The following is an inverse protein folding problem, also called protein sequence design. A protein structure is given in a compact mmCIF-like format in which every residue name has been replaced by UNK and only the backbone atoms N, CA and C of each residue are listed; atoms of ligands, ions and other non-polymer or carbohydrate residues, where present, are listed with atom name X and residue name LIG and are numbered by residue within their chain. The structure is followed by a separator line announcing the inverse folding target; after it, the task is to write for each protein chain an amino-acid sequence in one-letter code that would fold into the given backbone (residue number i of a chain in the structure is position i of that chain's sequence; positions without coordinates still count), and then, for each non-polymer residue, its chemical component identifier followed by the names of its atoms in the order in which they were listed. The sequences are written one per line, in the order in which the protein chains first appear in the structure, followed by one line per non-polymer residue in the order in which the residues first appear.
data_IF_431284343646
#
_entry.id   IF_431284343646
#
_cell.length_a   1.000
_cell.length_b   1.000
_cell.length_c   1.000
_cell.angle_alpha   90.00
_cell.angle_beta   90.00
_cell.angle_gamma   90.00
#
_symmetry.space_group_name_H-M   'P 1'
#
loop_
_entity.id
_entity.type
_entity.pdbx_description
1 polymer ?
#
# COMPACT_ATOMS: atom_id res chain seq x y z
N UNK A 1 -30.80 -8.92 2.38
CA UNK A 1 -30.97 -8.07 1.25
C UNK A 1 -30.84 -8.57 0.38
N UNK A 2 -31.91 -8.65 -0.74
CA UNK A 2 -32.16 -9.53 -2.23
C UNK A 2 -31.39 -8.44 -3.28
N UNK A 3 -29.81 -8.62 -3.78
CA UNK A 3 -29.26 -7.75 -4.40
C UNK A 3 -30.02 -7.97 -6.41
N UNK A 4 -30.95 -7.07 -6.96
CA UNK A 4 -31.37 -7.57 -7.95
C UNK A 4 -30.10 -7.75 -9.18
N UNK A 5 -30.64 -9.04 -9.83
CA UNK A 5 -29.67 -9.73 -11.01
C UNK A 5 -29.30 -8.44 -11.64
N UNK A 6 -30.11 -7.25 -12.04
CA UNK A 6 -29.47 -6.13 -12.74
C UNK A 6 -28.58 -5.43 -11.87
N UNK A 7 -28.72 -5.01 -10.73
CA UNK A 7 -27.73 -4.28 -9.97
C UNK A 7 -26.07 -5.33 -9.63
N UNK A 8 -26.55 -6.62 -9.76
CA UNK A 8 -25.50 -7.66 -10.14
C UNK A 8 -24.66 -7.43 -12.05
N UNK A 9 -25.17 -7.12 -12.62
CA UNK A 9 -24.90 -7.48 -13.74
C UNK A 9 -24.17 -5.63 -14.14
N UNK A 10 -25.00 -4.80 -13.79
CA UNK A 10 -24.29 -3.52 -13.79
C UNK A 10 -23.39 -3.20 -13.07
N UNK A 11 -22.98 -4.06 -11.54
CA UNK A 11 -21.63 -3.82 -11.40
C UNK A 11 -20.73 -4.71 -12.14
N UNK A 12 -20.88 -5.89 -12.41
CA UNK A 12 -20.30 -6.49 -13.04
C UNK A 12 -19.43 -5.54 -14.44
N UNK A 13 -20.57 -5.17 -14.93
CA UNK A 13 -20.48 -3.91 -16.21
C UNK A 13 -19.44 -2.83 -16.07
N UNK A 14 -18.96 -2.31 -14.72
CA UNK A 14 -18.69 -1.10 -13.92
C UNK A 14 -17.05 -1.58 -13.55
N UNK A 15 -17.07 -3.32 -13.25
CA UNK A 15 -15.94 -3.76 -12.80
C UNK A 15 -15.56 -3.81 -14.26
N UNK A 16 -16.13 -4.34 -15.21
CA UNK A 16 -15.05 -4.86 -16.64
C UNK A 16 -14.07 -3.75 -17.54
N UNK A 17 -14.62 -2.45 -17.04
CA UNK A 17 -14.08 -1.05 -17.41
C UNK A 17 -13.03 -0.44 -17.07
N UNK A 18 -12.79 -1.37 -15.48
CA UNK A 18 -11.57 -1.13 -15.02
C UNK A 18 -9.92 -1.27 -15.64
N UNK A 19 -9.20 -0.60 -15.56
CA UNK A 19 -7.61 -0.55 -15.75
C UNK A 19 -7.17 -1.71 -15.23
N UNK A 20 -6.13 -1.99 -15.14
CA UNK A 20 -4.83 -3.48 -14.73
C UNK A 20 -4.69 -2.87 -13.64
N UNK A 21 -4.47 -1.17 -13.01
CA UNK A 21 -3.62 -1.01 -12.29
C UNK A 21 -4.72 -0.94 -11.09
N UNK A 22 -6.45 -0.17 -11.24
CA UNK A 22 -7.18 -0.23 -10.48
C UNK A 22 -7.88 -1.36 -10.30
N UNK A 23 -7.87 -2.36 -10.72
CA UNK A 23 -8.18 -3.81 -10.61
C UNK A 23 -7.29 -4.64 -9.49
N UNK A 24 -5.61 -4.39 -9.43
CA UNK A 24 -4.75 -4.32 -8.47
C UNK A 24 -4.67 -4.08 -7.38
N UNK A 25 -5.59 -2.30 -6.82
CA UNK A 25 -5.58 -1.76 -6.32
C UNK A 25 -6.91 -1.99 -5.66
N UNK A 26 -8.02 -2.68 -6.27
CA UNK A 26 -8.77 -3.27 -5.59
C UNK A 26 -9.05 -4.48 -5.09
N UNK A 27 -8.36 -5.09 -5.63
CA UNK A 27 -7.87 -7.13 -4.67
C UNK A 27 -6.83 -6.67 -3.89
N UNK A 28 -6.25 -5.78 -3.65
CA UNK A 28 -4.82 -5.82 -2.90
C UNK A 28 -5.65 -5.61 -1.34
N UNK A 29 -5.16 -6.32 -0.13
CA UNK A 29 -5.69 -6.32 0.95
C UNK A 29 -5.06 -4.44 1.74
N UNK A 30 -5.99 -4.19 2.29
CA UNK A 30 -5.47 -2.57 2.96
C UNK A 30 -4.31 -2.77 4.21
N UNK A 31 -4.28 -4.16 4.72
CA UNK A 31 -2.88 -3.96 5.11
C UNK A 31 -1.75 -3.86 4.28
N UNK A 32 -2.06 -4.84 2.96
CA UNK A 32 -0.56 -4.61 2.16
C UNK A 32 -0.43 -2.97 1.97
N UNK A 33 -1.46 -2.23 1.66
CA UNK A 33 -1.19 -0.84 1.45
C UNK A 33 -0.53 0.26 2.44
N UNK A 34 -0.53 -0.45 3.61
CA UNK A 34 -0.35 0.32 4.59
C UNK A 34 1.25 -0.67 4.83
N UNK A 35 1.51 -1.65 4.55
CA UNK A 35 2.96 -1.52 4.32
C UNK A 35 4.06 -1.03 3.63
N UNK A 36 3.20 -0.72 2.42
CA UNK A 36 4.12 -0.43 1.63
C UNK A 36 4.18 1.12 1.19
N UNK A 37 3.28 1.39 2.09
CA UNK A 37 3.78 2.89 2.03
C UNK A 37 3.98 3.33 3.38
N UNK A 38 4.19 2.74 4.15
CA UNK A 38 5.35 2.97 5.19
C UNK A 38 6.81 2.48 4.71
N UNK A 39 6.99 1.38 4.00
CA UNK A 39 8.52 1.08 3.16
C UNK A 39 8.19 2.10 2.92
N UNK A 40 7.82 3.16 1.65
CA UNK A 40 7.91 4.15 0.87
C UNK A 40 8.67 5.38 1.76
N UNK A 41 8.04 5.38 2.94
CA UNK A 41 8.57 6.57 3.68
C UNK A 41 9.39 6.15 4.61
N UNK A 42 10.17 4.65 5.22
CA UNK A 42 11.50 4.26 5.28
C UNK A 42 12.30 4.51 4.96
N UNK A 43 12.13 3.87 3.39
CA UNK A 43 13.07 4.42 2.11
C UNK A 43 13.55 5.84 2.45
N UNK A 44 12.47 7.07 2.65
CA UNK A 44 13.06 8.04 2.19
C UNK A 44 13.53 8.48 3.78
N UNK A 45 13.19 8.48 4.86
CA UNK A 45 13.73 8.89 5.76
C UNK A 45 15.51 8.29 5.88
N UNK A 46 15.57 7.24 5.82
CA UNK A 46 17.13 6.52 5.47
C UNK A 46 18.21 7.10 4.38
N UNK A 47 17.26 7.80 3.81
CA UNK A 47 18.27 8.93 2.95
C UNK A 47 18.73 10.28 3.85
N UNK A 48 17.94 10.68 4.95
CA UNK A 48 18.45 12.01 5.61
C UNK A 48 20.02 11.57 6.25
N UNK A 49 20.67 12.63 5.68
CA UNK A 49 22.28 12.68 5.82
C UNK A 49 23.01 12.84 7.39
N UNK A 50 21.52 13.13 7.99
CA UNK A 50 21.97 13.58 9.90
C UNK A 50 20.88 12.59 10.77
N UNK A 51 20.45 11.39 10.06
CA UNK A 51 20.27 10.65 10.98
C UNK A 51 21.08 9.75 11.56
N UNK A 52 20.31 9.40 12.99
CA UNK A 52 21.28 8.96 13.91
C UNK A 52 21.39 7.63 14.03
N UNK A 53 22.82 7.04 14.32
CA UNK A 53 22.93 5.59 13.73
C UNK A 53 22.27 4.72 14.72
N UNK A 54 21.29 4.71 15.99
CA UNK A 54 20.44 3.70 16.71
C UNK A 54 19.02 4.03 15.46
N UNK A 55 18.76 4.92 14.78
CA UNK A 55 17.62 4.72 14.17
C UNK A 55 17.59 4.54 13.16
N UNK A 56 18.58 5.01 12.55
CA UNK A 56 19.19 3.87 10.86
C UNK A 56 19.13 2.61 11.42
N UNK A 57 19.87 1.70 12.15
CA UNK A 57 19.80 0.59 13.11
C UNK A 57 17.97 0.13 12.79
N UNK A 58 17.28 0.97 13.67
CA UNK A 58 16.23 0.19 13.78
C UNK A 58 15.01 0.30 12.68
N UNK A 59 15.43 1.36 11.79
CA UNK A 59 14.67 1.41 10.34
C UNK A 59 14.93 0.00 9.62
N UNK A 60 16.19 0.03 9.25
CA UNK A 60 16.92 -1.09 8.84
C UNK A 60 16.23 -2.57 9.32
N UNK A 61 16.15 -2.86 10.35
CA UNK A 61 15.44 -4.04 10.99
C UNK A 61 14.62 -4.00 10.91
N UNK A 62 13.46 -3.19 10.82
CA UNK A 62 11.58 -2.63 10.72
C UNK A 62 12.01 -3.61 8.87
N UNK A 63 12.55 -2.74 8.40
CA UNK A 63 12.38 -3.37 6.60
C UNK A 63 12.70 -5.02 6.90
N UNK A 64 13.74 -5.46 7.47
CA UNK A 64 14.29 -6.63 7.70
C UNK A 64 13.16 -7.51 8.11
N UNK A 65 12.60 -7.09 9.28
CA UNK A 65 11.52 -7.74 10.03
C UNK A 65 10.23 -7.54 9.07
N UNK A 66 9.86 -6.98 8.76
CA UNK A 66 8.57 -6.58 7.83
C UNK A 66 8.16 -7.99 6.30
N UNK A 67 9.54 -8.07 5.70
CA UNK A 67 9.85 -8.82 4.57
C UNK A 67 9.24 -10.61 5.16
N UNK A 68 7.89 -10.86 5.32
CA UNK A 68 7.02 -11.82 5.22
C UNK A 68 6.25 -12.90 4.71
N UNK A 69 5.42 -13.51 4.89
CA UNK A 69 4.21 -14.06 4.13
C UNK A 69 3.98 -13.52 2.51
N UNK A 70 3.16 -12.83 2.82
CA UNK A 70 2.91 -12.00 0.91
C UNK A 70 3.98 -11.20 0.24
N UNK A 71 3.85 -10.25 1.54
CA UNK A 71 5.37 -8.86 1.30
C UNK A 71 6.85 -9.56 0.94
N UNK A 72 7.23 -9.66 -0.33
CA UNK A 72 8.05 -9.95 -0.54
C UNK A 72 9.22 -9.53 -0.48
N UNK A 73 10.35 -9.73 -0.86
CA UNK A 73 11.63 -9.17 -1.11
C UNK A 73 11.63 -7.71 -2.34
N UNK A 74 11.39 -9.02 -3.61
CA UNK A 74 10.98 -7.85 -4.56
C UNK A 74 10.07 -6.91 -4.62
N UNK A 75 8.83 -6.81 -3.92
CA UNK A 75 7.92 -5.89 -3.43
C UNK A 75 8.46 -4.83 -3.00
N UNK A 76 8.95 -5.29 -1.79
CA UNK A 76 9.78 -4.12 -1.11
C UNK A 76 11.05 -3.12 -1.83
N UNK A 77 11.69 -3.93 -2.59
CA UNK A 77 12.95 -3.56 -3.63
C UNK A 77 12.21 -2.47 -4.60
N UNK A 78 11.00 -2.85 -5.09
CA UNK A 78 10.29 -2.19 -6.23
C UNK A 78 10.21 -0.96 -5.48
N UNK A 79 9.36 -0.44 -4.26
CA UNK A 79 8.90 0.54 -3.60
C UNK A 79 9.90 1.64 -3.60
N UNK A 80 9.63 2.56 -4.58
CA UNK A 80 10.63 3.89 -4.47
C UNK A 80 10.47 4.71 -2.99
N UNK A 81 11.43 5.67 -2.69
CA UNK A 81 11.46 6.32 -1.14
C UNK A 81 9.91 7.30 -1.46
N UNK A 82 9.59 8.00 -0.73
CA UNK A 82 8.83 8.59 -0.63
C UNK A 82 8.96 10.35 -0.93
N UNK A 83 8.17 10.76 -1.52
CA UNK A 83 8.20 12.12 -2.22
C UNK A 83 7.59 13.19 -1.25
N UNK A 84 8.04 14.30 -0.63
CA UNK A 84 8.26 15.34 0.47
C UNK A 84 6.45 15.40 0.37
N UNK A 85 5.57 15.60 -0.65
CA UNK A 85 3.94 15.87 -0.54
C UNK A 85 3.48 14.11 0.29
N UNK A 86 4.19 13.16 -0.20
CA UNK A 86 3.96 11.82 0.55
C UNK A 86 3.86 12.16 2.06
N UNK A 87 5.18 12.29 2.64
CA UNK A 87 5.68 12.60 3.43
C UNK A 87 4.74 13.67 4.39
N UNK A 88 4.62 14.94 3.98
CA UNK A 88 3.57 15.51 4.65
C UNK A 88 2.30 14.93 4.93
N UNK A 89 1.43 14.12 3.79
CA UNK A 89 0.68 13.74 4.46
C UNK A 89 0.46 12.54 5.52
N UNK A 90 1.46 12.15 5.37
CA UNK A 90 1.76 10.93 6.42
C UNK A 90 2.31 11.66 8.16
N UNK A 91 2.52 13.26 7.63
CA UNK A 91 3.04 13.69 9.45
C UNK A 91 1.46 14.21 9.52
N UNK A 92 0.80 14.80 8.63
CA UNK A 92 -0.65 15.19 9.14
C UNK A 92 -1.66 13.96 9.86
N UNK A 93 -0.86 13.17 9.02
CA UNK A 93 -1.86 11.50 9.92
C UNK A 93 -1.24 11.48 11.42
N UNK A 94 0.01 11.91 11.59
CA UNK A 94 0.58 11.30 12.88
C UNK A 94 -0.39 11.56 14.23
N UNK A 95 -1.13 12.49 14.75
CA UNK A 95 -1.81 12.57 15.74
C UNK A 95 -2.94 11.95 15.71
N UNK A 96 -3.55 11.03 14.44
CA UNK A 96 -4.44 10.35 14.81
C UNK A 96 -4.22 8.82 15.51
N UNK A 97 -5.28 8.27 15.88
CA UNK A 97 -5.36 7.18 16.47
C UNK A 97 -4.76 5.63 15.71
N UNK A 98 -4.42 4.62 16.19
CA UNK A 98 -3.78 3.61 15.27
C UNK A 98 -5.13 2.98 14.56
N UNK A 99 -6.00 3.08 15.11
CA UNK A 99 -7.28 2.55 14.79
C UNK A 99 -7.78 3.71 13.37
N UNK A 100 -7.69 5.18 13.41
CA UNK A 100 -8.48 6.01 12.51
C UNK A 100 -7.51 5.81 11.42
N UNK A 101 -5.75 5.47 11.62
CA UNK A 101 -4.89 5.25 10.66
C UNK A 101 -5.28 4.40 9.70
N UNK A 102 -5.50 3.23 10.81
CA UNK A 102 -5.90 1.66 9.61
C UNK A 102 -7.54 2.03 8.81
N UNK A 103 -8.29 2.86 9.56
CA UNK A 103 -9.75 3.09 9.02
C UNK A 103 -9.48 4.03 7.75
N UNK A 104 -8.57 5.50 8.08
CA UNK A 104 -8.05 6.39 6.60
C UNK A 104 -7.75 5.50 5.56
N UNK A 105 -6.37 4.68 5.98
CA UNK A 105 -5.51 3.77 4.96
C UNK A 105 -6.43 2.78 4.46
N UNK A 106 -7.71 2.59 4.29
CA UNK A 106 -8.47 1.57 3.95
C UNK A 106 -9.58 2.33 3.50
N UNK A 107 -9.56 3.60 2.60
CA UNK A 107 -10.16 4.13 1.45
C UNK A 107 -9.17 4.36 0.68
N UNK A 108 -10.03 3.73 -0.61
CA UNK A 108 -9.53 3.87 -1.58
C UNK A 108 -8.96 4.93 -2.41
N UNK A 109 -9.87 6.15 -2.13
CA UNK A 109 -8.95 7.64 -2.38
C UNK A 109 -7.73 7.94 -1.72
N UNK A 110 -7.46 7.50 -0.35
CA UNK A 110 -6.50 8.07 0.26
C UNK A 110 -5.33 7.12 -0.42
N UNK A 111 -5.49 5.95 -0.72
CA UNK A 111 -4.65 5.16 -1.16
C UNK A 111 -4.39 5.36 -2.95
N UNK A 112 -5.09 5.89 -3.68
CA UNK A 112 -4.86 6.03 -4.50
C UNK A 112 -4.24 7.33 -5.49
N UNK A 113 -4.48 8.35 -4.05
CA UNK A 113 -3.49 9.37 -4.05
C UNK A 113 -2.02 9.00 -3.61
N UNK A 114 -1.54 8.44 -2.73
CA UNK A 114 -0.06 7.66 -2.51
C UNK A 114 0.08 7.11 -3.85
N UNK A 115 -0.55 5.97 -4.44
CA UNK A 115 -0.15 5.80 -5.61
C UNK A 115 0.16 6.44 -6.61
N UNK A 116 -0.53 7.10 -7.03
CA UNK A 116 -0.48 8.37 -7.96
C UNK A 116 0.91 9.55 -7.56
N UNK A 117 1.22 9.83 -6.37
CA UNK A 117 2.17 10.44 -6.14
C UNK A 117 3.42 9.34 -5.99
N UNK A 118 3.46 8.21 -5.92
CA UNK A 118 4.25 6.72 -6.03
C UNK A 118 3.94 5.95 -6.59
N UNK A 119 4.03 5.76 -8.03
CA UNK A 119 3.66 4.82 -8.94
C UNK A 119 4.35 3.08 -9.01
N UNK A 120 5.86 3.44 -7.91
CA UNK A 120 5.99 2.27 -7.74
C UNK A 120 5.24 1.08 -6.76
N UNK A 121 4.22 2.18 -5.56
CA UNK A 121 3.23 1.45 -5.02
C UNK A 121 2.40 0.08 -5.67
N UNK A 122 1.90 0.56 -7.10
CA UNK A 122 1.45 -0.35 -7.62
C UNK A 122 2.10 -1.71 -8.33
N UNK A 123 3.59 -0.61 -8.59
CA UNK A 123 4.36 -2.17 -9.37
C UNK A 123 4.79 -3.15 -8.22
N UNK A 124 4.89 -2.70 -6.88
CA UNK A 124 4.97 -3.63 -5.77
C UNK A 124 3.70 -4.54 -5.37
N UNK A 125 2.12 -3.77 -5.29
CA UNK A 125 1.10 -4.49 -5.79
C UNK A 125 1.20 -5.35 -6.43
N UNK A 126 1.48 -5.33 -7.73
CA UNK A 126 1.65 -6.68 -9.01
C UNK A 126 2.22 -7.69 -8.48
N UNK A 127 3.10 -7.74 -7.50
CA UNK A 127 4.22 -8.59 -7.33
C UNK A 127 3.25 -9.08 -5.74
N UNK A 128 2.21 -8.38 -5.37
CA UNK A 128 1.72 -9.75 -4.21
C UNK A 128 1.03 -11.00 -5.01
N UNK A 129 1.86 -11.88 -3.94
CA UNK A 129 1.31 -13.26 -4.07
C UNK A 129 -0.30 -13.32 -3.00
N UNK A 130 -0.95 -13.61 -3.86
CA UNK A 130 -2.30 -14.39 -3.64
C UNK A 130 -1.73 -15.11 -2.41
N UNK A 131 -1.85 -15.84 -1.30
CA UNK A 131 -2.05 -17.25 -1.04
C UNK A 131 -2.67 -17.76 -1.74
N UNK A 132 -2.15 -18.90 -2.29
CA UNK A 132 -3.10 -19.64 -2.96
C UNK A 132 -3.90 -20.81 -2.48
N UNK A 133 -5.09 -20.25 -2.43
CA UNK A 133 -6.68 -20.98 -2.06
C UNK A 133 -7.07 -21.29 -3.82
N UNK A 134 -6.81 -22.63 -3.60
CA UNK A 134 -7.43 -23.22 -4.73
C UNK A 134 -8.59 -23.26 -5.21
N UNK A 135 -8.87 -23.00 -6.39
CA UNK A 135 -10.27 -23.20 -7.58
C UNK A 135 -9.99 -23.46 -8.93
N UNK A 136 -10.04 -25.14 -8.76
CA UNK A 136 -10.31 -25.23 -10.33
C UNK A 136 -11.64 -24.66 -10.79
#
# INVERSE_FOLDING_TARGET
MIISTREIEEHALWQSTWSDDERVLAHTPPGYWYDLVNISMVKRLLQARDMRADLRLRFLEWLNGIVHGNLSLDAMQTVAPACDTAMQMIDEMQHLSIDDKCRLMRKWDIMAGFCNLNPSLIEAMKLFRHPIGVAA
#
